data_IF_369616895187
#
_entry.id   IF_369616895187
#
_cell.length_a   1.000
_cell.length_b   1.000
_cell.length_c   1.000
_cell.angle_alpha   90.00
_cell.angle_beta   90.00
_cell.angle_gamma   90.00
#
_symmetry.space_group_name_H-M   'P 1'
#
loop_
_entity.id
_entity.type
_entity.pdbx_description
1 polymer ?
#
# COMPACT_ATOMS: atom_id res chain seq x y z
N UNK A 1 -16.64 -18.48 61.80
CA UNK A 1 -16.32 -17.38 60.69
C UNK A 1 -15.99 -17.68 59.61
N UNK A 2 -17.27 -17.23 58.77
CA UNK A 2 -17.15 -18.31 57.35
C UNK A 2 -16.14 -17.02 56.74
N UNK A 3 -15.26 -17.61 55.76
CA UNK A 3 -14.47 -16.86 54.38
C UNK A 3 -15.16 -16.88 53.26
N UNK A 4 -15.94 -16.30 52.99
CA UNK A 4 -16.20 -16.01 51.62
C UNK A 4 -14.85 -15.98 50.21
N UNK A 5 -14.77 -17.26 49.52
CA UNK A 5 -14.17 -17.29 48.48
C UNK A 5 -14.71 -16.71 46.99
N UNK A 6 -14.31 -15.22 47.06
CA UNK A 6 -14.64 -14.79 45.83
C UNK A 6 -13.59 -15.08 44.50
N UNK A 7 -13.99 -16.05 43.88
CA UNK A 7 -13.37 -16.45 42.68
C UNK A 7 -13.57 -15.33 41.45
N UNK A 8 -12.56 -14.48 41.56
CA UNK A 8 -12.61 -13.75 40.59
C UNK A 8 -12.15 -14.26 39.05
N UNK A 9 -13.05 -14.61 38.15
CA UNK A 9 -13.00 -15.33 37.42
C UNK A 9 -12.77 -14.30 35.66
N UNK A 10 -11.27 -13.95 35.69
CA UNK A 10 -10.43 -13.15 34.62
C UNK A 10 -10.79 -13.74 33.56
N UNK A 11 -12.11 -12.91 32.95
CA UNK A 11 -12.56 -13.04 31.55
C UNK A 11 -12.03 -12.42 30.44
N UNK A 12 -10.52 -12.98 29.83
CA UNK A 12 -9.84 -12.69 28.84
C UNK A 12 -10.86 -12.49 27.73
N UNK A 13 -11.22 -11.47 27.71
CA UNK A 13 -12.57 -11.53 26.13
C UNK A 13 -10.86 -11.29 25.11
N UNK A 14 -10.95 -11.79 24.27
CA UNK A 14 -9.79 -11.97 22.88
C UNK A 14 -10.66 -11.01 22.25
N UNK A 15 -10.39 -9.78 22.73
CA UNK A 15 -10.31 -9.12 21.52
C UNK A 15 -9.85 -9.25 19.93
N UNK A 16 -10.49 -9.82 18.92
CA UNK A 16 -9.97 -10.09 17.94
C UNK A 16 -9.87 -9.00 17.10
N UNK A 17 -8.63 -8.23 17.19
CA UNK A 17 -8.14 -6.99 16.05
C UNK A 17 -8.88 -7.50 14.55
N UNK A 18 -9.57 -6.68 14.37
CA UNK A 18 -10.37 -7.04 12.87
C UNK A 18 -9.04 -6.66 11.72
N UNK A 19 -8.97 -8.07 11.29
CA UNK A 19 -7.73 -8.26 10.34
C UNK A 19 -8.02 -7.57 9.36
N UNK A 20 -7.53 -5.55 9.05
CA UNK A 20 -7.16 -5.19 7.79
C UNK A 20 -6.92 -5.64 6.71
N UNK A 21 -7.28 -6.92 6.11
CA UNK A 21 -6.49 -7.43 5.11
C UNK A 21 -7.68 -7.48 4.24
N UNK A 22 -6.82 -6.60 3.35
CA UNK A 22 -7.57 -6.52 1.92
C UNK A 22 -7.34 -7.37 1.00
N UNK A 23 -8.10 -7.65 -0.09
CA UNK A 23 -7.70 -8.52 -1.47
C UNK A 23 -7.86 -7.77 -2.51
N UNK A 24 -6.85 -7.85 -3.55
CA UNK A 24 -6.92 -7.20 -4.86
C UNK A 24 -7.03 -8.80 -5.97
N UNK A 25 -8.07 -8.35 -6.93
CA UNK A 25 -8.21 -9.17 -8.03
C UNK A 25 -6.99 -8.23 -9.42
N UNK A 26 -5.61 -9.65 -9.19
CA UNK A 26 -5.18 -8.95 -10.27
C UNK A 26 -4.73 -10.57 -11.21
N UNK A 27 -4.96 -10.12 -12.73
CA UNK A 27 -5.07 -11.25 -13.28
C UNK A 27 -5.81 -12.69 -12.73
N UNK A 28 -6.74 -12.65 -12.06
CA UNK A 28 -7.80 -13.94 -12.07
C UNK A 28 -7.39 -14.31 -10.82
N UNK A 29 -6.09 -13.48 -9.90
CA UNK A 29 -5.62 -14.29 -8.84
C UNK A 29 -6.18 -13.22 -7.90
N UNK A 30 -6.48 -13.82 -6.99
CA UNK A 30 -6.82 -12.86 -5.27
C UNK A 30 -5.46 -12.93 -4.77
N UNK A 31 -4.75 -11.46 -4.35
CA UNK A 31 -3.64 -11.55 -3.91
C UNK A 31 -4.31 -10.67 -2.39
N UNK A 32 -3.87 -11.13 -1.46
CA UNK A 32 -4.14 -10.62 -0.23
C UNK A 32 -3.20 -9.36 0.17
N UNK A 33 -3.50 -8.04 0.50
CA UNK A 33 -2.63 -6.89 0.90
C UNK A 33 -2.76 -6.34 2.26
N UNK A 34 -1.58 -5.14 2.93
CA UNK A 34 -1.79 -4.75 4.30
C UNK A 34 -1.34 -3.65 3.64
N UNK A 35 -1.78 -2.54 3.85
CA UNK A 35 -1.35 -1.26 4.54
C UNK A 35 -0.28 -1.36 5.60
N UNK A 36 -0.98 -1.87 6.73
CA UNK A 36 -0.14 -1.16 8.08
C UNK A 36 1.14 -1.41 8.46
N UNK A 37 1.73 -2.92 7.09
CA UNK A 37 2.68 -3.32 7.10
C UNK A 37 3.53 -2.46 6.48
N UNK A 38 3.63 -1.40 5.94
CA UNK A 38 3.39 -0.33 4.42
C UNK A 38 3.92 1.15 5.50
N UNK A 39 3.80 1.29 6.60
CA UNK A 39 3.77 2.68 7.45
C UNK A 39 4.73 3.31 7.48
N UNK A 40 6.39 2.70 6.99
CA UNK A 40 7.11 3.14 6.43
C UNK A 40 7.05 4.08 5.05
N UNK A 41 6.24 3.42 4.04
CA UNK A 41 6.15 4.58 3.03
C UNK A 41 4.88 5.44 2.67
N UNK A 42 4.13 5.26 3.68
CA UNK A 42 3.19 6.98 4.28
C UNK A 42 4.06 8.05 3.75
N UNK A 43 2.99 8.84 2.91
CA UNK A 43 3.83 10.22 2.25
C UNK A 43 3.31 10.47 0.94
N UNK A 44 3.93 11.36 0.33
CA UNK A 44 3.37 12.01 -0.75
C UNK A 44 5.03 11.92 -1.52
N UNK A 45 4.52 11.56 -2.87
CA UNK A 45 5.68 11.11 -4.08
C UNK A 45 5.38 11.52 -4.80
N UNK A 46 6.30 13.30 -5.65
CA UNK A 46 6.61 13.58 -6.77
C UNK A 46 7.23 13.21 -8.07
N UNK A 47 6.33 13.13 -8.79
CA UNK A 47 6.94 12.81 -10.64
C UNK A 47 7.63 13.80 -11.23
N UNK A 48 8.61 14.21 -12.00
CA UNK A 48 9.35 14.80 -12.35
C UNK A 48 8.85 15.59 -13.31
N UNK A 49 7.38 15.61 -13.40
CA UNK A 49 6.61 16.62 -14.81
C UNK A 49 4.98 16.84 -13.88
N UNK A 50 5.24 16.69 -12.66
CA UNK A 50 3.90 17.15 -11.85
C UNK A 50 2.73 16.04 -11.49
N UNK A 51 2.94 14.70 -11.93
CA UNK A 51 2.49 13.27 -11.48
C UNK A 51 2.69 13.21 -9.68
N UNK A 52 2.26 13.17 -9.09
CA UNK A 52 2.38 12.40 -7.65
C UNK A 52 1.44 11.10 -7.55
N UNK A 53 2.14 10.33 -5.90
CA UNK A 53 1.55 9.58 -5.03
C UNK A 53 1.08 10.20 -3.99
N UNK A 54 0.16 9.99 -3.50
CA UNK A 54 -0.04 10.29 -1.65
C UNK A 54 -0.66 8.78 -1.43
N UNK A 55 0.23 8.29 -0.21
CA UNK A 55 -0.42 7.19 0.00
C UNK A 55 -0.42 7.48 2.03
N UNK A 56 -1.92 7.15 2.53
CA UNK A 56 -2.22 7.71 3.71
C UNK A 56 -2.34 6.08 4.36
N UNK A 57 -2.71 6.57 5.91
CA UNK A 57 -1.76 5.46 6.62
C UNK A 57 -3.02 4.54 6.81
N UNK A 58 -4.23 4.92 6.52
CA UNK A 58 -5.31 4.27 6.29
C UNK A 58 -5.49 3.16 5.33
N UNK A 59 -4.63 3.14 4.23
CA UNK A 59 -4.43 2.33 3.34
C UNK A 59 -5.45 3.09 1.99
N UNK A 60 -5.92 4.42 1.97
CA UNK A 60 -6.41 5.40 1.51
C UNK A 60 -4.92 6.14 0.42
N UNK A 61 -5.30 7.00 -0.60
CA UNK A 61 -4.02 7.36 -1.14
C UNK A 61 -5.08 7.89 -2.40
N UNK A 62 -4.40 8.64 -3.09
CA UNK A 62 -4.25 9.61 -4.43
C UNK A 62 -3.22 9.11 -5.48
N UNK A 63 -3.18 8.82 -6.97
CA UNK A 63 -2.37 8.66 -7.58
C UNK A 63 -2.45 9.23 -8.79
N UNK A 64 -1.36 10.33 -9.53
CA UNK A 64 -1.62 11.22 -10.45
C UNK A 64 -0.51 10.93 -11.42
N UNK A 65 -0.72 10.37 -13.06
CA UNK A 65 0.62 10.25 -13.92
C UNK A 65 0.66 11.65 -14.16
N UNK A 66 2.33 11.24 -14.38
CA UNK A 66 3.51 12.50 -14.71
C UNK A 66 3.36 12.77 -16.08
N UNK A 67 2.54 11.76 -16.81
CA UNK A 67 1.83 12.18 -18.44
C UNK A 67 0.66 11.68 -18.67
N UNK A 68 -0.04 12.31 -19.70
CA UNK A 68 -1.31 12.40 -20.01
C UNK A 68 -1.38 10.78 -21.25
N UNK A 69 -1.92 10.16 -20.54
CA UNK A 69 -2.40 9.30 -21.87
C UNK A 69 -3.75 9.85 -23.01
N UNK A 70 -3.26 9.55 -24.13
CA UNK A 70 -3.83 10.57 -24.99
C UNK A 70 -5.79 10.73 -24.67
N UNK A 71 -6.55 9.38 -24.61
CA UNK A 71 -7.88 9.43 -24.90
C UNK A 71 -8.20 9.69 -23.14
N UNK A 72 -7.41 9.39 -22.40
CA UNK A 72 -7.34 9.08 -21.04
C UNK A 72 -7.22 10.06 -19.95
N UNK A 73 -8.13 10.38 -19.24
CA UNK A 73 -8.93 11.41 -18.03
C UNK A 73 -7.12 11.51 -17.06
N UNK A 74 -6.06 12.59 -17.41
CA UNK A 74 -5.27 13.14 -16.54
C UNK A 74 -5.61 13.62 -15.17
N UNK A 75 -6.92 13.72 -14.80
CA UNK A 75 -7.01 13.59 -13.44
C UNK A 75 -6.69 12.42 -12.69
N UNK A 76 -6.36 13.04 -11.35
CA UNK A 76 -6.03 12.26 -9.93
C UNK A 76 -7.22 10.61 -10.02
N UNK A 77 -6.43 9.97 -9.39
CA UNK A 77 -7.08 8.59 -9.25
C UNK A 77 -7.37 8.82 -8.11
N UNK A 78 -8.55 8.04 -7.07
CA UNK A 78 -8.95 7.74 -6.21
C UNK A 78 -8.23 6.33 -5.57
N UNK A 79 -7.23 5.94 -4.56
CA UNK A 79 -6.57 4.41 -4.93
C UNK A 79 -7.13 3.63 -2.91
N UNK A 80 -7.27 2.56 -3.09
CA UNK A 80 -6.87 2.09 -2.62
C UNK A 80 -5.43 1.17 -2.36
N UNK A 81 -4.71 0.93 -1.60
CA UNK A 81 -3.12 0.45 -1.32
C UNK A 81 -2.97 -0.58 -0.57
N UNK A 82 -1.93 -1.11 -0.89
CA UNK A 82 -1.04 -2.52 0.19
C UNK A 82 -0.15 -3.30 -0.23
N UNK A 83 0.28 -3.91 0.25
CA UNK A 83 1.76 -4.63 0.58
C UNK A 83 1.22 -6.05 0.70
N UNK A 84 2.23 -7.68 0.12
CA UNK A 84 1.86 -8.85 0.27
C UNK A 84 2.82 -8.73 1.52
N UNK A 85 2.01 -9.45 2.32
CA UNK A 85 2.75 -10.13 3.97
C UNK A 85 3.38 -11.09 3.65
N UNK A 86 4.77 -11.46 4.18
CA UNK A 86 5.47 -12.78 3.78
C UNK A 86 5.20 -13.73 5.49
N UNK A 87 5.65 -14.83 5.51
CA UNK A 87 5.15 -15.22 6.83
C UNK A 87 5.18 -14.84 7.54
N UNK A 88 6.37 -14.44 8.05
CA UNK A 88 6.80 -13.53 9.56
C UNK A 88 6.45 -12.75 9.43
N UNK A 89 5.34 -12.02 8.78
CA UNK A 89 4.63 -10.69 9.28
C UNK A 89 5.75 -9.68 8.96
N UNK A 90 6.08 -9.64 7.82
CA UNK A 90 6.87 -8.50 7.24
C UNK A 90 6.41 -8.30 6.18
N UNK A 91 6.68 -7.36 5.57
CA UNK A 91 6.37 -7.05 3.38
C UNK A 91 7.08 -7.69 2.93
N UNK A 92 6.82 -8.11 1.71
CA UNK A 92 7.50 -9.24 0.61
C UNK A 92 8.30 -7.70 0.17
N UNK A 93 9.85 -8.34 0.31
CA UNK A 93 10.59 -7.15 -0.60
C UNK A 93 12.09 -8.67 -1.61
N UNK A 94 12.45 -8.01 -1.95
CA UNK A 94 13.60 -8.60 -2.89
C UNK A 94 14.74 -7.78 -2.98
N UNK A 95 15.97 -7.99 -3.09
CA UNK A 95 17.14 -7.54 -2.67
C UNK A 95 17.71 -7.40 -3.79
N UNK A 96 18.35 -6.01 -4.38
CA UNK A 96 18.67 -5.64 -5.57
C UNK A 96 20.02 -4.51 -5.03
N UNK A 97 20.97 -4.50 -5.97
CA UNK A 97 21.98 -3.76 -5.85
C UNK A 97 22.09 -2.75 -5.20
N UNK A 98 21.22 -2.12 -5.52
CA UNK A 98 20.91 -0.69 -5.54
C UNK A 98 19.92 -0.62 -3.71
N UNK A 99 19.62 -1.45 -3.16
CA UNK A 99 18.77 -1.05 -2.29
C UNK A 99 17.42 -2.54 -1.74
N UNK A 100 16.27 -2.31 -1.68
CA UNK A 100 15.27 -3.59 -1.46
C UNK A 100 14.30 -2.41 -2.46
N UNK A 101 13.47 -3.47 -3.01
CA UNK A 101 12.42 -2.84 -3.62
C UNK A 101 11.08 -4.01 -3.14
N UNK A 102 9.75 -3.30 -3.20
CA UNK A 102 8.89 -3.94 -2.22
C UNK A 102 7.53 -3.91 -3.00
N UNK A 103 6.69 -4.93 -3.63
CA UNK A 103 5.51 -4.50 -4.53
C UNK A 103 4.37 -4.02 -3.75
N UNK A 104 3.94 -3.13 -4.23
CA UNK A 104 2.83 -2.71 -3.48
C UNK A 104 1.81 -2.45 -4.72
N UNK A 105 0.47 -2.58 -4.68
CA UNK A 105 -0.50 -2.72 -5.38
C UNK A 105 -1.57 -1.46 -4.94
N UNK A 106 -2.17 -0.55 -6.21
CA UNK A 106 -3.26 -0.02 -6.29
C UNK A 106 -4.22 -0.38 -6.86
N UNK A 107 -5.90 -0.32 -6.47
CA UNK A 107 -6.83 -0.70 -7.14
C UNK A 107 -7.76 0.95 -7.16
N UNK A 108 -8.24 1.43 -8.17
CA UNK A 108 -8.87 2.89 -7.88
C UNK A 108 -10.06 2.96 -7.03
N UNK A 109 -10.79 3.44 -6.83
CA UNK A 109 -12.14 3.90 -6.02
C UNK A 109 -12.91 4.48 -6.57
N UNK A 110 -12.60 4.80 -7.53
CA UNK A 110 -13.97 5.76 -8.06
C UNK A 110 -14.12 5.34 -9.93
N UNK A 111 -13.68 4.11 -10.56
CA UNK A 111 -13.90 3.93 -11.66
C UNK A 111 -13.24 4.01 -12.41
N UNK A 112 -12.19 5.26 -12.13
CA UNK A 112 -11.30 5.31 -13.42
C UNK A 112 -9.96 4.32 -12.83
N UNK A 113 -9.12 4.35 -14.07
CA UNK A 113 -8.00 2.31 -14.35
C UNK A 113 -7.36 3.13 -14.99
N UNK A 114 -5.95 2.37 -14.30
CA UNK A 114 -4.52 2.84 -14.99
C UNK A 114 -4.48 2.51 -16.29
N UNK A 115 -2.79 2.74 -16.55
CA UNK A 115 -2.07 2.25 -17.95
C UNK A 115 -3.15 2.45 -19.02
N UNK A 116 -3.50 3.35 -19.31
CA UNK A 116 -4.57 4.07 -20.62
C UNK A 116 -5.54 3.42 -20.57
N UNK A 117 -6.66 3.54 -19.01
CA UNK A 117 -7.83 3.38 -18.57
C UNK A 117 -8.29 1.88 -18.82
N UNK A 118 -7.11 0.39 -18.59
CA UNK A 118 -7.31 -0.51 -18.89
C UNK A 118 -7.46 -1.58 -17.91
N UNK A 119 -6.55 -0.90 -16.71
CA UNK A 119 -6.50 -2.01 -15.94
C UNK A 119 -7.10 -1.19 -14.42
N UNK A 120 -8.08 -1.91 -13.91
CA UNK A 120 -7.98 -1.47 -12.33
C UNK A 120 -7.34 -1.58 -11.45
N UNK A 121 -6.41 -1.84 -11.23
CA UNK A 121 -5.22 -2.47 -10.01
C UNK A 121 -4.43 -2.12 -10.72
N UNK A 122 -3.13 -1.54 -10.01
CA UNK A 122 -1.79 -1.54 -10.85
C UNK A 122 -0.36 -2.05 -9.64
N UNK A 123 -0.11 -2.68 -10.20
CA UNK A 123 1.12 -3.09 -9.32
C UNK A 123 2.50 -2.44 -9.82
N UNK A 124 3.02 -2.39 -8.80
CA UNK A 124 4.15 -1.14 -8.91
C UNK A 124 5.53 -1.66 -7.61
N UNK A 125 6.24 -0.81 -7.66
CA UNK A 125 7.40 -1.45 -6.43
C UNK A 125 7.79 0.13 -5.75
N UNK A 126 7.83 -0.04 -4.53
CA UNK A 126 8.68 0.70 -3.46
C UNK A 126 10.04 0.43 -3.76
N UNK A 127 11.28 1.50 -3.89
CA UNK A 127 12.27 1.44 -3.88
C UNK A 127 13.18 1.79 -2.28
N UNK A 128 13.70 1.29 -1.54
CA UNK A 128 14.31 1.98 -0.83
C UNK A 128 15.79 1.36 -0.88
N UNK A 129 16.88 2.86 -1.28
CA UNK A 129 18.08 2.63 -1.40
C UNK A 129 18.94 2.43 -0.49
N UNK A 130 20.22 2.12 -0.79
CA UNK A 130 21.05 2.05 0.39
C UNK A 130 21.07 3.17 1.31
N UNK A 131 21.07 3.90 0.86
CA UNK A 131 21.34 5.67 1.54
C UNK A 131 19.75 5.99 2.25
N UNK A 132 18.77 5.36 2.36
CA UNK A 132 17.60 5.46 2.87
C UNK A 132 16.93 6.26 2.02
N UNK A 133 17.03 6.58 0.75
CA UNK A 133 15.98 7.48 -0.33
C UNK A 133 14.74 6.53 -0.63
N UNK A 134 13.69 6.64 -0.80
CA UNK A 134 12.12 6.22 -0.86
C UNK A 134 12.12 6.55 -2.47
N UNK A 135 11.94 5.74 -3.38
CA UNK A 135 10.96 6.33 -4.76
C UNK A 135 9.92 5.32 -5.46
N UNK A 136 9.40 5.34 -5.70
CA UNK A 136 8.20 4.55 -6.47
C UNK A 136 8.81 4.38 -8.05
N UNK A 137 8.76 3.05 -8.44
CA UNK A 137 9.25 2.65 -9.73
C UNK A 137 8.47 2.70 -10.87
N UNK A 138 7.62 3.84 -11.16
CA UNK A 138 6.98 3.60 -12.28
C UNK A 138 8.29 4.24 -12.76
N UNK A 139 7.82 4.22 -14.72
CA UNK A 139 8.76 4.94 -15.42
C UNK A 139 9.84 6.18 -15.08
N UNK A 140 9.24 7.03 -14.11
CA UNK A 140 9.19 8.60 -13.70
C UNK A 140 10.15 8.57 -12.31
N UNK A 141 10.76 7.81 -11.51
CA UNK A 141 11.45 8.17 -10.55
C UNK A 141 10.67 8.44 -9.29
N UNK A 142 9.61 8.20 -9.06
CA UNK A 142 9.18 9.32 -7.96
C UNK A 142 9.15 9.14 -6.93
N UNK A 143 10.30 10.38 -6.27
CA UNK A 143 10.59 10.53 -5.18
C UNK A 143 9.47 10.95 -3.86
N UNK A 144 10.04 10.23 -2.85
CA UNK A 144 9.48 10.71 -1.67
C UNK A 144 9.41 12.22 -0.95
N UNK A 145 8.84 13.16 -0.93
CA UNK A 145 8.83 14.35 -0.47
C UNK A 145 8.14 14.39 0.57
N UNK A 146 9.44 15.35 1.93
CA UNK A 146 8.81 15.62 3.24
C UNK A 146 7.90 16.74 3.59
#
# INVERSE_FOLDING_TARGET
MKYLLISTLFLFTAFSVPKNDKAFEIHGKRIQVNHEIGQKFVGKYQGKTGGYLILNADGSGTYKYDYAFGSCSNEPIQISWGMIKSENGSPVSFTRKYGKSYPIFFQSQDGKRFRGCQEEVLEDYLLVYKDGSIEVSTSDDWKKIN
#
